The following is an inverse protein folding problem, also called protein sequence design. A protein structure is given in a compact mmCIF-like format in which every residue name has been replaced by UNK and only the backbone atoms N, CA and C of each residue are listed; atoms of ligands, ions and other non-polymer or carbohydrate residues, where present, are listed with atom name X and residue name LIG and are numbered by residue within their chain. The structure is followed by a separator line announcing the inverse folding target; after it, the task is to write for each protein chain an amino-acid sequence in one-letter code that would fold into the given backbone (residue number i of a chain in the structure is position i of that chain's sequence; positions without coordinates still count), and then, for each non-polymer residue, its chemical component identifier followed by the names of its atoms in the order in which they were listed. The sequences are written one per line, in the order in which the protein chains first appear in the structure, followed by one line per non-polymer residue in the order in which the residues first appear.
data_IF_044479788796
#
_entry.id   IF_044479788796
#
_cell.length_a   1.000
_cell.length_b   1.000
_cell.length_c   1.000
_cell.angle_alpha   90.00
_cell.angle_beta   90.00
_cell.angle_gamma   90.00
#
_symmetry.space_group_name_H-M   'P 1'
#
loop_
_entity.id
_entity.type
_entity.pdbx_description
1 polymer ?
#
# COMPACT_ATOMS: atom_id res chain seq x y z
N UNK A 1 -1.92 -0.54 29.15
CA UNK A 1 -1.69 0.81 28.25
C UNK A 1 -1.81 0.25 26.82
N UNK A 2 -2.35 1.12 26.08
CA UNK A 2 -2.35 0.56 24.83
C UNK A 2 -0.90 1.74 24.26
N UNK A 3 0.42 1.26 24.00
CA UNK A 3 1.43 2.30 23.73
C UNK A 3 1.54 2.29 22.15
N UNK A 4 1.13 3.90 22.54
CA UNK A 4 1.27 4.76 21.13
C UNK A 4 2.42 4.75 20.19
N UNK A 5 2.02 5.25 19.11
CA UNK A 5 3.61 5.79 18.61
C UNK A 5 3.17 6.76 17.57
N UNK A 6 3.53 8.25 17.60
CA UNK A 6 3.61 9.10 16.95
C UNK A 6 4.43 9.19 16.01
N UNK A 7 3.56 10.17 14.75
CA UNK A 7 4.67 10.70 13.87
C UNK A 7 5.19 12.17 14.01
N UNK A 8 6.58 11.94 13.94
CA UNK A 8 7.31 13.23 14.07
C UNK A 8 6.95 14.64 13.09
N UNK A 9 6.61 13.68 11.83
CA UNK A 9 6.19 14.83 10.79
C UNK A 9 4.66 15.40 10.39
N UNK A 10 4.09 14.82 11.41
CA UNK A 10 2.55 15.20 11.10
C UNK A 10 2.07 14.72 12.46
N UNK A 11 0.93 15.65 12.97
CA UNK A 11 -0.35 15.08 14.07
C UNK A 11 -0.46 13.34 14.12
N UNK A 12 -0.42 12.41 13.07
CA UNK A 12 -1.09 11.06 13.33
C UNK A 12 -0.49 10.39 14.17
N UNK A 13 -1.17 9.33 14.76
CA UNK A 13 -0.66 9.20 15.51
C UNK A 13 -1.17 6.91 15.33
N UNK A 14 -0.62 6.19 15.82
CA UNK A 14 -0.67 4.63 15.00
C UNK A 14 -0.60 3.69 16.55
N UNK A 15 -1.20 2.43 16.49
CA UNK A 15 -1.39 1.70 17.53
C UNK A 15 -0.21 0.91 17.40
N UNK A 16 0.52 0.75 16.65
CA UNK A 16 1.55 -0.26 15.65
C UNK A 16 2.68 0.54 15.40
N UNK A 17 4.05 0.41 15.70
CA UNK A 17 5.18 0.63 15.13
C UNK A 17 5.24 0.67 13.89
N UNK A 18 5.03 -0.94 13.45
CA UNK A 18 4.64 -1.37 11.83
C UNK A 18 4.14 0.09 11.05
N UNK A 19 3.22 0.38 11.54
CA UNK A 19 2.46 1.54 10.47
C UNK A 19 2.80 2.79 10.91
N UNK A 20 3.29 2.83 11.74
CA UNK A 20 3.95 4.24 12.18
C UNK A 20 5.31 4.50 11.34
N UNK A 21 5.75 3.27 10.88
CA UNK A 21 7.18 3.22 10.01
C UNK A 21 6.52 3.40 8.40
N UNK A 22 5.16 2.60 8.46
CA UNK A 22 4.78 2.38 6.77
C UNK A 22 4.46 3.75 6.87
N UNK A 23 3.59 4.72 7.54
CA UNK A 23 3.43 6.09 7.06
C UNK A 23 4.45 6.87 7.36
N UNK A 24 5.08 6.85 7.57
CA UNK A 24 6.54 7.90 7.25
C UNK A 24 7.23 7.77 6.05
N UNK A 25 7.23 7.15 5.45
CA UNK A 25 7.14 7.05 3.96
C UNK A 25 6.92 7.69 2.93
N UNK A 26 5.47 8.04 3.60
CA UNK A 26 4.95 9.29 2.95
C UNK A 26 4.99 10.63 3.07
N UNK A 27 5.91 10.87 3.50
CA UNK A 27 6.74 12.07 4.39
C UNK A 27 8.09 11.90 3.48
N UNK A 28 9.08 11.26 3.44
CA UNK A 28 10.27 10.69 2.83
C UNK A 28 10.34 10.35 1.60
N UNK A 29 8.73 10.23 1.14
CA UNK A 29 8.95 9.76 -0.49
C UNK A 29 9.58 8.29 -0.82
N UNK A 30 9.97 7.62 -0.04
CA UNK A 30 10.43 6.17 -0.50
C UNK A 30 9.36 5.29 -0.96
N UNK A 31 10.12 4.78 -2.09
CA UNK A 31 9.65 3.75 -3.07
C UNK A 31 10.33 2.93 -2.51
N UNK A 32 10.29 1.71 -1.79
CA UNK A 32 10.79 0.54 -2.47
C UNK A 32 10.49 -0.23 -3.47
N UNK A 33 9.07 -0.91 -3.47
CA UNK A 33 9.09 -1.57 -4.24
C UNK A 33 8.98 -1.00 -5.94
N UNK A 34 9.26 -2.09 -7.12
CA UNK A 34 9.87 -1.62 -7.94
C UNK A 34 9.02 -2.75 -8.96
N UNK A 35 8.18 -2.27 -10.08
CA UNK A 35 7.31 -2.78 -11.11
C UNK A 35 8.34 -3.61 -12.12
N UNK A 36 8.69 -4.76 -12.02
CA UNK A 36 9.66 -5.17 -12.84
C UNK A 36 9.46 -5.05 -14.18
N UNK A 37 7.66 -5.11 -14.77
CA UNK A 37 7.51 -4.88 -15.94
C UNK A 37 7.78 -3.40 -16.74
N UNK A 38 7.45 -2.37 -16.35
CA UNK A 38 7.69 -0.77 -16.06
C UNK A 38 8.75 -0.11 -15.43
N UNK A 39 9.13 -0.80 -14.65
CA UNK A 39 9.86 -0.13 -13.67
C UNK A 39 9.72 0.92 -12.66
N UNK A 40 8.25 1.23 -12.93
CA UNK A 40 7.55 1.94 -11.54
C UNK A 40 7.68 1.87 -10.22
N UNK A 41 8.13 2.45 -10.11
CA UNK A 41 8.06 2.23 -7.77
C UNK A 41 6.90 3.10 -7.16
N UNK A 42 6.91 2.20 -6.27
CA UNK A 42 5.46 1.96 -5.01
C UNK A 42 6.45 2.10 -3.49
N UNK A 43 5.51 3.37 -2.57
CA UNK A 43 5.65 3.17 -1.27
C UNK A 43 5.17 1.52 -0.78
N UNK A 44 4.42 1.35 -1.33
CA UNK A 44 4.05 0.03 -0.46
C UNK A 44 3.91 -1.33 -1.37
N UNK A 45 4.06 -2.42 -1.14
CA UNK A 45 3.27 -3.34 -1.32
C UNK A 45 2.06 -4.15 -2.41
N UNK A 46 1.41 -3.44 -1.34
CA UNK A 46 -0.15 -3.36 -1.90
C UNK A 46 -0.40 -2.71 -3.46
N UNK A 47 -0.45 -1.17 -3.27
CA UNK A 47 0.04 -0.41 -4.41
C UNK A 47 0.48 -0.85 -5.19
N UNK A 48 1.82 -1.88 -5.44
CA UNK A 48 2.16 -2.99 -6.35
C UNK A 48 1.75 -3.76 -6.75
N UNK A 49 1.11 -4.40 -6.00
CA UNK A 49 0.43 -5.72 -6.49
C UNK A 49 -1.14 -5.08 -6.97
N UNK A 50 -1.72 -4.19 -6.57
CA UNK A 50 -2.67 -3.56 -7.54
C UNK A 50 -2.57 -3.03 -8.90
N UNK A 51 -1.38 -2.36 -8.76
CA UNK A 51 -1.00 -1.98 -10.09
C UNK A 51 -0.32 -3.34 -10.89
N UNK A 52 0.21 -4.15 -10.49
CA UNK A 52 0.18 -5.69 -11.59
C UNK A 52 -0.93 -5.65 -12.00
N UNK A 53 -1.99 -6.16 -11.62
CA UNK A 53 -3.63 -5.98 -11.88
C UNK A 53 -3.54 -5.26 -13.34
N UNK A 54 -2.71 -4.24 -13.58
CA UNK A 54 -3.20 -3.73 -14.69
C UNK A 54 -2.79 -3.81 -16.04
N UNK A 55 -1.62 -4.65 -15.52
CA UNK A 55 0.09 -5.43 -16.60
C UNK A 55 -1.18 -6.62 -17.21
N UNK A 56 -1.65 -7.37 -16.41
CA UNK A 56 -1.87 -9.32 -16.40
C UNK A 56 -3.20 -8.76 -16.70
N UNK A 57 -4.06 -7.59 -16.48
CA UNK A 57 -5.69 -7.73 -17.03
C UNK A 57 -6.18 -8.58 -16.50
N UNK A 58 -5.87 -8.86 -14.65
CA UNK A 58 -6.31 -9.84 -13.81
C UNK A 58 -7.44 -8.82 -12.98
N UNK A 59 -8.79 -8.81 -13.07
CA UNK A 59 -10.00 -8.72 -12.09
C UNK A 59 -10.08 -9.47 -10.92
N UNK A 60 -9.59 -9.30 -10.22
CA UNK A 60 -9.36 -10.20 -8.68
C UNK A 60 -10.58 -10.58 -8.07
N UNK A 61 -11.93 -9.89 -8.18
CA UNK A 61 -12.87 -9.94 -7.02
C UNK A 61 -14.03 -10.67 -8.54
N UNK A 62 -14.36 -11.53 -8.18
CA UNK A 62 -15.81 -12.01 -9.04
C UNK A 62 -16.76 -11.94 -7.70
N UNK A 63 -17.99 -11.13 -8.05
CA UNK A 63 -19.37 -11.13 -7.42
C UNK A 63 -19.88 -12.56 -7.94
N UNK A 64 -20.23 -13.29 -6.99
CA UNK A 64 -20.77 -14.71 -7.16
C UNK A 64 -22.20 -14.60 -7.16
N UNK A 65 -22.87 -13.55 -6.84
CA UNK A 65 -24.13 -13.14 -6.74
C UNK A 65 -24.53 -12.40 -8.06
N UNK A 66 -23.60 -11.13 -8.82
CA UNK A 66 -23.93 -10.53 -9.98
C UNK A 66 -23.06 -10.76 -10.73
N UNK A 67 -21.74 -11.56 -10.77
CA UNK A 67 -21.23 -11.92 -12.28
C UNK A 67 -20.15 -10.84 -12.28
N UNK A 68 -20.18 -9.82 -11.91
CA UNK A 68 -19.27 -8.50 -11.96
C UNK A 68 -18.25 -8.43 -11.27
N UNK A 69 -16.76 -8.10 -12.18
CA UNK A 69 -15.52 -8.62 -11.70
C UNK A 69 -15.20 -7.41 -11.72
N UNK A 70 -14.23 -6.92 -10.15
CA UNK A 70 -13.55 -6.09 -9.77
C UNK A 70 -12.06 -6.17 -9.19
#
# INVERSE_FOLDING_TARGET
ELKSFSCDHCAKVFNYKTNLNRHVRVHTGQKLFLCKLCGKRFGHKSSLKGHLGLHTGQKSYACEICGQTF
#
